data_IF_375599617084
#
_entry.id   IF_375599617084
#
_cell.length_a   1.000
_cell.length_b   1.000
_cell.length_c   1.000
_cell.angle_alpha   90.00
_cell.angle_beta   90.00
_cell.angle_gamma   90.00
#
_symmetry.space_group_name_H-M   'P 1'
#
loop_
_entity.id
_entity.type
_entity.pdbx_description
1 polymer ?
#
# COMPACT_ATOMS: atom_id res chain seq x y z
N UNK A 1 16.37 -2.59 -0.92
CA UNK A 1 16.24 -2.64 -2.52
C UNK A 1 14.18 -2.70 -2.77
N UNK A 2 13.42 -2.03 -3.12
CA UNK A 2 12.64 -2.57 -3.33
C UNK A 2 11.85 -2.91 -4.41
N UNK A 3 11.78 -3.92 -4.76
CA UNK A 3 11.24 -4.09 -6.34
C UNK A 3 9.32 -3.99 -7.08
N UNK A 4 8.81 -3.64 -5.89
CA UNK A 4 7.36 -3.50 -6.30
C UNK A 4 6.51 -2.42 -6.14
N UNK A 5 5.89 -1.95 -7.36
CA UNK A 5 5.06 -0.74 -6.91
C UNK A 5 3.68 -0.83 -6.84
N UNK A 6 2.94 -0.06 -6.46
CA UNK A 6 1.42 -0.08 -6.43
C UNK A 6 1.03 0.90 -7.42
N UNK A 7 -0.15 0.13 -8.27
CA UNK A 7 -0.35 1.98 -9.24
C UNK A 7 -1.93 1.75 -9.17
N UNK A 8 -2.81 2.77 -8.48
CA UNK A 8 -3.84 2.67 -7.75
C UNK A 8 -4.49 3.56 -9.21
N UNK A 9 -5.56 2.99 -9.95
CA UNK A 9 -6.77 3.86 -10.55
C UNK A 9 -7.82 4.76 -9.86
N UNK A 10 -7.38 6.17 -10.05
CA UNK A 10 -8.26 7.10 -9.18
C UNK A 10 -9.40 7.63 -9.64
N UNK A 11 -9.76 6.78 -11.09
CA UNK A 11 -11.14 7.03 -11.84
C UNK A 11 -11.97 5.92 -10.87
N UNK A 12 -11.16 4.75 -10.43
CA UNK A 12 -12.16 3.76 -9.53
C UNK A 12 -12.01 3.74 -8.16
N UNK A 13 -10.67 4.00 -7.77
CA UNK A 13 -10.53 4.49 -6.23
C UNK A 13 -11.74 5.35 -5.28
N UNK A 14 -12.22 4.45 -4.37
CA UNK A 14 -13.42 5.24 -3.71
C UNK A 14 -12.59 5.72 -2.08
N UNK A 15 -11.16 5.64 -1.63
CA UNK A 15 -10.95 5.78 -0.66
C UNK A 15 -11.24 4.95 0.71
N UNK A 16 -11.80 3.99 0.16
CA UNK A 16 -12.88 3.44 1.40
C UNK A 16 -11.84 2.42 2.45
N UNK A 17 -10.23 2.65 2.18
CA UNK A 17 -9.47 2.16 3.33
C UNK A 17 -9.09 0.49 3.77
N UNK A 18 -9.76 0.02 2.76
CA UNK A 18 -9.78 -1.87 2.98
C UNK A 18 -8.33 -2.17 2.78
N UNK A 19 -7.60 -1.43 1.57
CA UNK A 19 -6.29 -1.81 1.36
C UNK A 19 -5.27 -1.16 2.20
N UNK A 20 -5.33 -0.76 3.09
CA UNK A 20 -4.43 -0.19 4.14
C UNK A 20 -5.08 -1.20 5.58
N UNK A 21 -6.00 -1.91 5.91
CA UNK A 21 -5.82 -2.48 6.77
C UNK A 21 -5.93 -3.58 6.31
N UNK A 22 -5.89 -4.06 5.11
CA UNK A 22 -5.78 -5.63 4.25
C UNK A 22 -4.02 -5.52 4.09
N UNK A 23 -3.72 -4.97 3.68
CA UNK A 23 -1.63 -4.82 3.81
C UNK A 23 -1.36 -5.71 5.40
N UNK A 24 -0.63 -6.88 5.12
CA UNK A 24 -0.51 -7.59 6.38
C UNK A 24 0.61 -6.65 7.46
N UNK A 25 1.61 -6.24 6.43
CA UNK A 25 2.93 -5.16 7.09
C UNK A 25 1.97 -4.09 7.62
N UNK A 26 1.23 -3.19 7.10
CA UNK A 26 0.18 -2.21 7.54
C UNK A 26 -0.55 -2.48 9.00
N UNK A 27 -1.35 -3.80 8.80
CA UNK A 27 -1.67 -4.15 9.68
C UNK A 27 -1.03 -4.60 11.11
N UNK A 28 0.34 -5.38 11.14
CA UNK A 28 1.54 -5.62 12.02
C UNK A 28 1.56 -4.10 12.74
N UNK A 29 1.87 -3.11 11.96
CA UNK A 29 2.37 -1.54 12.63
C UNK A 29 1.29 -1.20 13.06
N UNK A 30 0.14 -1.51 12.39
CA UNK A 30 -1.50 -0.76 13.93
C UNK A 30 -1.29 -2.04 14.91
N UNK A 31 -1.11 -3.21 14.55
CA UNK A 31 -1.07 -3.34 15.91
C UNK A 31 -0.42 -3.32 16.88
N UNK A 32 0.98 -3.06 16.51
CA UNK A 32 2.10 -2.50 17.52
C UNK A 32 2.03 -0.82 17.59
N UNK A 33 2.22 -0.35 17.16
CA UNK A 33 1.68 1.01 17.34
C UNK A 33 0.74 1.70 17.59
N UNK A 34 -0.72 1.34 17.07
CA UNK A 34 -2.24 1.72 17.44
C UNK A 34 -2.34 3.21 16.21
N UNK A 35 -1.30 3.39 15.33
CA UNK A 35 -1.35 4.36 14.24
C UNK A 35 -0.20 3.98 13.52
N UNK A 36 -0.69 4.23 11.78
CA UNK A 36 -0.19 4.66 10.65
C UNK A 36 0.44 6.44 10.30
N UNK A 37 1.87 6.42 9.74
CA UNK A 37 2.24 7.15 9.25
C UNK A 37 3.26 7.33 7.92
N UNK A 38 3.50 7.62 7.31
CA UNK A 38 4.46 7.25 6.28
C UNK A 38 5.56 6.87 6.41
N UNK A 39 6.25 6.87 7.85
CA UNK A 39 7.14 6.29 8.20
C UNK A 39 7.07 4.76 8.35
N UNK A 40 5.83 4.15 8.98
CA UNK A 40 5.49 2.84 8.77
C UNK A 40 4.79 2.32 7.93
N UNK A 41 4.13 3.07 7.14
CA UNK A 41 2.82 2.42 6.40
C UNK A 41 3.29 2.64 5.60
N UNK A 42 2.82 0.95 4.50
CA UNK A 42 3.34 1.00 2.93
C UNK A 42 1.96 1.46 1.61
N UNK A 43 1.11 1.68 2.70
CA UNK A 43 -0.34 2.47 1.78
C UNK A 43 -1.11 3.01 2.64
N UNK A 44 -1.41 4.21 1.99
CA UNK A 44 -2.34 5.37 3.19
C UNK A 44 -3.42 5.51 2.25
N UNK A 45 -4.68 6.22 2.67
CA UNK A 45 -5.62 7.04 1.68
C UNK A 45 -4.92 8.46 2.07
N UNK A 46 -4.46 9.07 1.21
CA UNK A 46 -4.91 10.77 1.00
C UNK A 46 -5.65 11.29 0.45
N UNK A 47 -6.11 12.52 0.53
CA UNK A 47 -6.98 13.27 -0.33
C UNK A 47 -8.64 12.44 -0.76
N UNK A 48 -8.83 11.34 -0.11
CA UNK A 48 -9.53 10.43 -1.09
C UNK A 48 -9.11 9.13 -1.61
N UNK A 49 -8.04 8.99 -1.64
CA UNK A 49 -7.45 7.92 -2.63
C UNK A 49 -6.33 7.18 -1.61
N UNK A 50 -6.17 5.91 -2.71
CA UNK A 50 -5.18 4.87 -2.14
C UNK A 50 -3.71 5.48 -2.76
N UNK A 51 -2.92 5.69 -1.50
CA UNK A 51 -1.31 6.49 -2.07
C UNK A 51 -0.29 4.97 -1.31
N UNK A 52 0.83 4.92 -2.41
CA UNK A 52 1.29 3.95 -1.67
C UNK A 52 2.50 4.90 -1.01
N UNK A 53 3.05 4.28 -0.13
CA UNK A 53 4.16 4.86 0.64
C UNK A 53 5.61 4.10 0.25
N UNK A 54 6.25 4.51 -0.69
CA UNK A 54 7.61 4.08 -0.62
C UNK A 54 8.50 5.17 -0.85
N UNK A 55 9.98 4.90 -0.50
CA UNK A 55 11.28 5.23 -0.28
C UNK A 55 12.47 4.01 -0.20
N UNK A 56 13.47 4.46 -0.93
CA UNK A 56 14.67 3.33 -1.53
C UNK A 56 15.20 3.20 0.43
N UNK A 57 15.29 4.21 1.13
CA UNK A 57 16.39 4.06 2.44
C UNK A 57 15.33 3.22 3.67
N UNK A 58 13.79 2.97 3.38
CA UNK A 58 13.12 2.75 4.49
C UNK A 58 13.33 1.28 4.54
N UNK A 59 13.02 0.88 6.23
CA UNK A 59 13.43 -0.49 6.13
C UNK A 59 11.69 -1.40 6.01
N UNK A 60 10.78 -0.73 5.90
CA UNK A 60 9.50 -1.31 5.94
C UNK A 60 8.57 -0.83 4.00
N UNK A 61 8.53 -1.11 2.79
CA UNK A 61 8.12 -1.16 1.74
C UNK A 61 7.22 -2.30 1.47
N UNK A 62 6.42 -2.25 0.83
CA UNK A 62 5.73 -3.32 -0.18
C UNK A 62 6.50 -4.78 -0.33
N UNK A 63 6.18 -5.50 -0.40
CA UNK A 63 6.40 -6.90 -0.54
C UNK A 63 5.91 -7.40 -1.51
N UNK A 64 5.08 -6.72 -2.59
CA UNK A 64 4.20 -7.46 -3.52
C UNK A 64 3.20 -8.49 -2.95
N UNK A 65 3.26 -9.03 -1.76
CA UNK A 65 2.28 -10.17 -1.70
C UNK A 65 0.87 -9.91 -2.36
N UNK A 66 0.37 -8.83 -2.71
CA UNK A 66 -0.78 -8.59 -3.46
C UNK A 66 -2.68 -8.99 -3.12
N UNK A 67 -2.18 -8.62 -1.58
CA UNK A 67 -3.66 -9.15 -0.65
C UNK A 67 -4.42 -7.52 -0.91
N UNK A 68 -3.87 -6.55 -0.72
CA UNK A 68 -4.32 -5.25 -1.26
C UNK A 68 -5.10 -5.72 -3.05
N UNK A 69 -4.69 -6.28 -3.65
CA UNK A 69 -5.58 -5.94 -5.06
C UNK A 69 -6.80 -7.32 -4.77
N UNK A 70 -6.57 -8.73 -3.94
CA UNK A 70 -7.70 -9.11 -3.63
C UNK A 70 -8.65 -8.27 -3.14
N UNK A 71 -8.17 -7.30 -1.85
CA UNK A 71 -8.91 -7.20 -0.85
C UNK A 71 -10.21 -5.75 -1.58
N UNK A 72 -9.37 -5.37 -2.76
CA UNK A 72 -10.16 -3.96 -3.05
C UNK A 72 -11.53 -3.95 -3.76
N UNK A 73 -12.74 -3.77 -3.40
CA UNK A 73 -14.25 -4.05 -4.21
C UNK A 73 -14.06 -3.24 -5.15
N UNK A 74 -13.09 -2.37 -5.83
CA UNK A 74 -13.34 -1.57 -7.28
C UNK A 74 -12.12 -1.88 -7.99
N UNK A 75 -11.15 -2.98 -7.61
CA UNK A 75 -10.11 -3.43 -8.56
C UNK A 75 -9.54 -2.56 -8.93
N UNK A 76 -9.17 -1.64 -8.07
CA UNK A 76 -8.37 -0.29 -8.72
C UNK A 76 -6.94 -0.65 -8.63
N UNK A 77 -6.65 -1.47 -8.04
CA UNK A 77 -4.80 -1.82 -7.35
C UNK A 77 -4.47 -2.67 -8.01
N UNK A 78 -2.97 -2.57 -9.16
CA UNK A 78 -2.14 -3.33 -9.51
C UNK A 78 -0.82 -2.92 -8.81
N UNK A 79 -0.12 -4.08 -8.87
CA UNK A 79 1.04 -4.56 -8.56
C UNK A 79 2.05 -4.49 -9.57
N UNK A 80 3.12 -3.84 -10.26
CA UNK A 80 4.17 -3.41 -10.83
C UNK A 80 5.29 -4.10 -10.21
N UNK A 81 6.12 -4.38 -11.46
CA UNK A 81 7.75 -5.38 -10.59
C UNK A 81 8.41 -3.74 -11.67
N UNK A 82 9.39 -3.15 -10.91
CA UNK A 82 9.96 -2.17 -11.13
C UNK A 82 11.57 -2.84 -11.81
N UNK A 83 12.04 -2.54 -12.72
CA UNK A 83 12.95 -3.05 -12.97
C UNK A 83 13.88 -2.86 -12.70
N UNK A 84 14.55 -3.77 -12.19
CA UNK A 84 16.26 -3.47 -11.65
C UNK A 84 17.35 -3.40 -13.18
N UNK A 85 17.70 -2.28 -12.30
CA UNK A 85 18.96 -1.51 -13.58
C UNK A 85 20.06 -2.11 -12.87
#
# INVERSE_FOLDING_TARGET
>A
MQIYNLKINRNTCTGCNVCVVSCPINFNQLRAKGYLTEENAVILVKNGFATPVYEDKRAINCDGCGVCIKSCPQCAIQLEIMSVK
#
